data_IF_391183073455
#
_entry.id   IF_391183073455
#
_cell.length_a   1.000
_cell.length_b   1.000
_cell.length_c   1.000
_cell.angle_alpha   90.00
_cell.angle_beta   90.00
_cell.angle_gamma   90.00
#
_symmetry.space_group_name_H-M   'P 1'
#
loop_
_entity.id
_entity.type
_entity.pdbx_description
1 polymer ?
#
# COMPACT_ATOMS: atom_id res chain seq x y z
N UNK A 1 11.26 -5.74 -12.22
CA UNK A 1 12.05 -5.28 -11.37
C UNK A 1 11.97 -5.70 -9.77
N UNK A 2 12.85 -6.14 -9.36
CA UNK A 2 12.73 -6.78 -7.70
C UNK A 2 12.48 -5.76 -6.52
N UNK A 3 12.17 -4.59 -6.93
CA UNK A 3 12.66 -3.97 -5.99
C UNK A 3 11.07 -2.99 -5.35
N UNK A 4 10.11 -3.59 -6.13
CA UNK A 4 8.73 -2.82 -5.99
C UNK A 4 8.27 -3.66 -4.74
N UNK A 5 7.81 -3.63 -3.73
CA UNK A 5 6.78 -3.98 -2.13
C UNK A 5 5.26 -4.37 -3.07
N UNK A 6 4.95 -5.85 -3.14
CA UNK A 6 3.34 -5.99 -3.64
C UNK A 6 2.92 -5.46 -1.98
N UNK A 7 1.89 -5.04 -2.38
CA UNK A 7 1.08 -5.08 -1.10
C UNK A 7 -0.26 -5.32 -1.88
N UNK A 8 -1.54 -5.72 -0.57
CA UNK A 8 -3.02 -5.68 -0.58
C UNK A 8 -3.04 -4.19 -0.13
N UNK A 9 -4.51 -4.03 -1.32
CA UNK A 9 -4.97 -3.04 -1.16
C UNK A 9 -6.02 -2.65 -0.06
N UNK A 10 -6.29 -3.62 0.89
CA UNK A 10 -6.86 -3.19 2.14
C UNK A 10 -5.56 -3.48 3.34
N UNK A 11 -4.51 -3.85 3.02
CA UNK A 11 -3.52 -4.00 3.81
C UNK A 11 -3.05 -2.41 4.09
N UNK A 12 -2.38 -2.03 2.50
CA UNK A 12 -2.10 -0.41 2.31
C UNK A 12 -3.59 0.55 3.55
N UNK A 13 -3.96 0.20 2.97
CA UNK A 13 -5.27 1.37 3.53
C UNK A 13 -4.86 1.12 5.25
N UNK A 14 -5.39 -0.17 5.85
CA UNK A 14 -5.25 0.16 7.12
C UNK A 14 -4.18 0.31 7.83
N UNK A 15 -2.86 -0.20 7.41
CA UNK A 15 -1.50 0.80 7.37
C UNK A 15 -1.40 2.53 7.51
N UNK A 16 -2.18 2.91 6.53
CA UNK A 16 -2.28 4.45 6.44
C UNK A 16 -3.51 4.69 7.50
N UNK A 17 -4.54 4.28 7.98
CA UNK A 17 -5.36 4.50 9.38
C UNK A 17 -4.59 4.58 10.46
N UNK A 18 -4.08 3.57 10.71
CA UNK A 18 -2.82 3.36 12.08
C UNK A 18 -2.01 4.47 12.08
N UNK A 19 -1.44 4.77 11.02
CA UNK A 19 -0.46 6.40 10.64
C UNK A 19 -1.26 7.06 11.08
N UNK A 20 -2.37 7.29 11.57
CA UNK A 20 -3.25 8.49 11.48
C UNK A 20 -3.51 9.44 10.13
N UNK A 21 -3.47 8.87 9.56
CA UNK A 21 -3.97 9.86 7.76
C UNK A 21 -5.29 9.65 7.91
N UNK A 22 -5.77 10.70 7.15
CA UNK A 22 -7.09 11.28 7.13
C UNK A 22 -6.99 10.39 6.05
N UNK A 23 -8.51 10.24 5.86
CA UNK A 23 -9.32 9.55 4.74
C UNK A 23 -9.08 10.35 3.20
N UNK A 24 -9.09 11.89 3.47
CA UNK A 24 -8.55 12.62 2.28
C UNK A 24 -7.53 11.89 1.65
N UNK A 25 -6.65 11.82 2.49
CA UNK A 25 -5.19 11.41 1.91
C UNK A 25 -5.04 10.20 1.63
N UNK A 26 -5.86 9.53 2.50
CA UNK A 26 -5.72 7.65 2.00
C UNK A 26 -5.97 7.64 0.57
N UNK A 27 -7.35 8.23 0.49
CA UNK A 27 -7.89 8.35 -0.78
C UNK A 27 -7.13 8.81 -2.18
N UNK A 28 -6.37 9.84 -1.76
CA UNK A 28 -5.27 10.77 -2.48
C UNK A 28 -4.45 9.45 -2.89
N UNK A 29 -3.61 9.11 -1.95
CA UNK A 29 -2.60 8.50 -2.01
C UNK A 29 -3.23 6.49 -3.00
N UNK A 30 -4.38 6.43 -2.82
CA UNK A 30 -4.80 5.35 -3.43
C UNK A 30 -4.77 5.66 -5.32
N UNK A 31 -5.00 6.74 -5.22
CA UNK A 31 -4.93 7.07 -6.72
C UNK A 31 -3.75 7.47 -7.50
N UNK A 32 -3.08 7.81 -6.70
CA UNK A 32 -1.68 8.30 -6.93
C UNK A 32 -0.81 6.88 -7.95
N UNK A 33 -0.30 7.41 -9.21
CA UNK A 33 0.21 6.14 -10.38
C UNK A 33 1.54 5.93 -9.55
N UNK A 34 2.46 6.91 -8.93
CA UNK A 34 3.35 6.31 -8.45
C UNK A 34 3.30 6.06 -7.37
N UNK A 35 3.00 4.85 -7.00
CA UNK A 35 2.16 4.23 -4.78
C UNK A 35 4.04 4.10 -4.35
N UNK A 36 4.12 5.29 -4.01
CA UNK A 36 5.48 4.80 -2.11
C UNK A 36 4.54 5.55 -1.21
N UNK A 37 5.50 4.26 -0.18
CA UNK A 37 5.46 4.47 1.17
C UNK A 37 6.04 4.31 1.86
N UNK A 38 6.22 6.14 2.86
CA UNK A 38 7.64 6.01 3.59
C UNK A 38 8.93 5.71 2.89
N UNK A 39 8.89 6.31 1.62
CA UNK A 39 10.51 6.24 0.38
C UNK A 39 10.18 4.99 -0.25
N UNK A 40 9.80 3.73 -0.07
CA UNK A 40 9.26 2.86 -0.67
C UNK A 40 8.85 2.51 -1.88
N UNK A 41 8.98 2.23 -3.09
CA UNK A 41 8.08 1.72 -4.21
C UNK A 41 7.12 0.64 -4.21
N UNK A 42 5.82 0.79 -4.05
CA UNK A 42 4.83 -0.41 -3.91
C UNK A 42 4.04 -0.47 -5.35
N UNK A 43 3.54 -1.65 -5.06
CA UNK A 43 2.57 -2.17 -5.90
C UNK A 43 1.45 -2.50 -5.32
N UNK A 44 0.25 -2.11 -5.75
CA UNK A 44 -1.01 -2.74 -4.71
C UNK A 44 -1.27 -3.50 -5.44
N UNK A 45 -1.78 -4.82 -5.33
CA UNK A 45 -2.09 -6.69 -5.71
C UNK A 45 -3.09 -7.02 -4.91
N UNK A 46 -4.06 -7.58 -4.99
CA UNK A 46 -4.60 -8.64 -4.68
C UNK A 46 -4.25 -10.03 -4.72
N UNK A 47 -3.20 -9.90 -5.16
CA UNK A 47 -2.56 -11.18 -5.61
C UNK A 47 -1.26 -11.23 -4.36
N UNK A 48 -1.31 -11.28 -3.29
CA UNK A 48 -0.30 -11.05 -1.87
C UNK A 48 -0.35 -12.98 -2.19
N UNK A 49 0.88 -13.21 -1.96
CA UNK A 49 0.75 -14.84 -1.28
C UNK A 49 0.97 -14.56 0.06
N UNK A 50 -0.42 -15.23 0.50
CA UNK A 50 -0.63 -15.89 2.49
C UNK A 50 0.80 -16.75 2.53
N UNK A 51 1.32 -16.10 3.38
CA UNK A 51 2.27 -16.80 3.95
C UNK A 51 1.77 -17.58 4.88
N UNK A 52 1.68 -19.18 3.98
CA UNK A 52 1.16 -20.60 4.86
C UNK A 52 1.99 -20.59 6.08
N UNK A 53 1.65 -20.33 7.51
CA UNK A 53 2.43 -20.63 8.97
C UNK A 53 2.42 -21.71 9.28
#
# INVERSE_FOLDING_TARGET
MPNKLKVNPVHFKNLLEELGYSEWMIKKKEKEMTKNLLGVPIELTEEVQRFEF
#
